data_IF_555697013683
#
_entry.id   IF_555697013683
#
_cell.length_a   1.000
_cell.length_b   1.000
_cell.length_c   1.000
_cell.angle_alpha   90.00
_cell.angle_beta   90.00
_cell.angle_gamma   90.00
#
_symmetry.space_group_name_H-M   'P 1'
#
loop_
_entity.id
_entity.type
_entity.pdbx_description
1 polymer ?
#
# COMPACT_ATOMS: atom_id res chain seq x y z
N UNK A 1 38.51 4.75 7.60
CA UNK A 1 38.09 3.70 7.45
C UNK A 1 38.31 3.13 8.86
N UNK A 2 37.02 2.89 9.82
CA UNK A 2 37.25 2.40 11.11
C UNK A 2 37.09 1.03 11.16
N UNK A 3 38.16 -0.06 11.56
CA UNK A 3 38.22 -1.49 11.61
C UNK A 3 36.73 -2.15 12.37
N UNK A 4 36.10 -2.90 12.11
CA UNK A 4 34.87 -3.68 12.39
C UNK A 4 34.80 -4.06 13.91
N UNK A 5 36.55 -4.17 14.55
CA UNK A 5 36.99 -4.72 16.02
C UNK A 5 36.93 -3.34 16.84
N UNK A 6 36.70 -1.99 15.99
CA UNK A 6 36.98 -0.63 16.94
C UNK A 6 35.54 -0.93 16.92
N UNK A 7 34.56 -0.86 15.96
CA UNK A 7 33.23 -0.79 16.19
C UNK A 7 32.43 -1.55 17.35
N UNK A 8 32.62 -2.68 17.47
CA UNK A 8 32.77 -3.19 18.37
C UNK A 8 32.84 -3.23 19.82
N UNK A 9 34.35 -2.75 19.91
CA UNK A 9 34.68 -2.51 21.18
C UNK A 9 34.17 -0.88 21.88
N UNK A 10 33.65 -0.16 20.54
CA UNK A 10 32.50 0.91 21.29
C UNK A 10 31.24 0.60 21.76
N UNK A 11 30.50 -0.34 20.57
CA UNK A 11 29.27 -0.64 21.44
C UNK A 11 28.88 -1.23 22.69
N UNK A 12 29.90 -2.20 22.99
CA UNK A 12 30.29 -2.77 24.17
C UNK A 12 30.73 -1.73 25.53
N UNK A 13 31.84 -0.94 24.74
CA UNK A 13 31.73 0.31 26.55
C UNK A 13 30.69 1.11 26.05
N UNK A 14 29.76 2.04 25.41
CA UNK A 14 28.93 2.24 25.20
C UNK A 14 27.61 1.53 26.32
N UNK A 15 27.25 0.26 26.31
CA UNK A 15 25.95 -0.14 27.27
C UNK A 15 26.46 -0.15 28.34
N UNK A 16 27.50 -0.77 28.99
CA UNK A 16 28.33 -1.12 30.29
C UNK A 16 28.16 0.27 30.71
N UNK A 17 28.41 1.27 30.30
CA UNK A 17 28.07 2.40 30.90
C UNK A 17 27.04 3.02 31.50
N UNK A 18 25.89 2.37 30.93
CA UNK A 18 24.69 2.35 30.94
C UNK A 18 23.96 1.86 31.93
N UNK A 19 24.30 0.31 32.07
CA UNK A 19 23.96 -0.47 33.15
C UNK A 19 24.44 -0.25 34.74
N UNK A 20 25.54 0.45 34.85
CA UNK A 20 25.92 1.14 35.70
C UNK A 20 25.31 2.01 36.61
N UNK A 21 24.40 2.89 36.00
CA UNK A 21 23.83 4.01 36.28
C UNK A 21 22.17 3.79 36.23
N UNK A 22 21.60 2.72 35.57
CA UNK A 22 20.71 2.27 35.65
C UNK A 22 20.18 1.20 36.41
N UNK A 23 20.09 1.87 37.76
CA UNK A 23 19.86 0.34 38.54
C UNK A 23 18.98 -0.94 38.49
N UNK A 24 19.25 -2.06 38.92
CA UNK A 24 18.13 -3.03 38.84
C UNK A 24 16.73 -2.50 38.67
N UNK A 25 16.57 -2.00 39.38
CA UNK A 25 14.83 -1.58 39.69
C UNK A 25 14.15 -0.87 38.52
N UNK A 26 14.91 -0.39 37.25
CA UNK A 26 14.71 0.55 36.22
C UNK A 26 14.37 -0.46 35.01
N UNK A 27 15.36 -1.90 35.34
CA UNK A 27 15.14 -3.02 34.12
C UNK A 27 13.94 -3.53 34.23
N UNK A 28 13.40 -3.74 35.70
CA UNK A 28 12.07 -4.69 35.45
C UNK A 28 10.85 -3.55 35.71
N UNK A 29 11.02 -2.39 36.04
CA UNK A 29 10.21 -1.26 35.27
C UNK A 29 9.99 -0.83 34.04
N UNK A 30 10.86 -1.12 33.53
CA UNK A 30 10.78 -0.90 31.77
C UNK A 30 10.23 -2.22 31.44
N UNK A 31 10.78 -3.52 31.80
CA UNK A 31 10.42 -4.34 31.27
C UNK A 31 8.80 -5.12 31.60
N UNK A 32 7.84 -4.41 33.06
CA UNK A 32 7.03 -4.11 33.20
C UNK A 32 6.09 -3.41 32.19
N UNK A 33 6.35 -2.34 31.73
CA UNK A 33 6.07 -1.31 30.61
C UNK A 33 6.13 -2.23 29.54
N UNK A 34 6.87 -2.57 28.82
CA UNK A 34 7.05 -3.11 27.75
C UNK A 34 5.81 -4.51 27.61
N UNK A 35 5.82 -5.09 28.98
CA UNK A 35 4.67 -6.32 29.08
C UNK A 35 3.26 -5.78 29.05
N UNK A 36 3.28 -4.94 29.87
CA UNK A 36 1.68 -3.63 30.16
C UNK A 36 1.55 -3.21 28.89
N UNK A 37 2.32 -2.61 27.59
CA UNK A 37 2.01 -2.21 26.19
C UNK A 37 1.98 -3.15 25.33
N UNK A 38 2.42 -4.62 25.34
CA UNK A 38 2.11 -5.58 24.93
C UNK A 38 0.88 -6.22 25.26
N UNK A 39 0.14 -5.76 26.53
CA UNK A 39 -1.02 -7.06 26.21
C UNK A 39 -2.55 -5.65 26.46
N UNK A 40 -3.22 -5.61 25.30
CA UNK A 40 -3.97 -4.47 25.78
C UNK A 40 -5.44 -5.49 25.30
N UNK A 41 -5.64 -6.45 26.14
CA UNK A 41 -7.04 -6.97 26.20
C UNK A 41 -7.75 -6.37 26.78
N UNK A 42 -9.04 -6.25 25.89
CA UNK A 42 -10.20 -5.23 26.15
C UNK A 42 -11.24 -6.70 26.47
N UNK A 43 -11.96 -7.17 27.58
CA UNK A 43 -13.03 -8.12 27.94
C UNK A 43 -12.27 -9.99 26.98
N UNK A 44 -10.99 -10.40 27.18
CA UNK A 44 -10.36 -11.50 26.49
C UNK A 44 -10.68 -11.52 25.14
N UNK A 45 -10.74 -10.77 23.97
CA UNK A 45 -11.04 -10.70 22.86
C UNK A 45 -9.89 -9.72 22.39
N UNK A 46 -9.30 -10.16 21.48
CA UNK A 46 -8.02 -9.40 20.75
C UNK A 46 -8.66 -8.20 20.51
N UNK A 47 -7.94 -6.58 20.65
CA UNK A 47 -8.40 -6.05 20.47
C UNK A 47 -8.45 -5.66 18.56
N UNK A 48 -9.26 -5.19 18.01
CA UNK A 48 -9.27 -5.17 16.76
C UNK A 48 -9.07 -3.86 16.63
N UNK A 49 -7.60 -3.48 16.52
CA UNK A 49 -7.72 -2.28 16.42
C UNK A 49 -7.77 -1.18 14.49
N UNK A 50 -7.80 -2.15 13.68
CA UNK A 50 -7.71 -1.77 12.36
C UNK A 50 -8.51 -3.00 11.48
N UNK A 51 -9.35 -2.55 10.17
CA UNK A 51 -9.41 -3.51 9.54
C UNK A 51 -9.83 -2.86 8.23
N UNK A 52 -9.21 -3.32 7.41
CA UNK A 52 -8.98 -3.30 5.93
C UNK A 52 -9.36 -4.56 4.79
N UNK A 53 -10.02 -3.97 3.82
CA UNK A 53 -10.44 -4.42 2.36
C UNK A 53 -10.02 -4.29 1.46
N UNK A 54 -9.28 -5.66 0.62
CA UNK A 54 -8.64 -5.55 -0.72
C UNK A 54 -9.90 -6.14 -1.50
N UNK A 55 -9.57 -5.49 -2.54
CA UNK A 55 -10.01 -5.77 -4.08
C UNK A 55 -9.34 -7.09 -4.72
N UNK A 56 -10.26 -8.13 -4.80
CA UNK A 56 -9.63 -9.54 -5.92
C UNK A 56 -10.26 -9.76 -7.24
N UNK A 57 -9.44 -9.88 -8.07
CA UNK A 57 -10.18 -10.64 -9.12
C UNK A 57 -9.04 -11.64 -10.28
N UNK A 58 -9.95 -12.35 -10.61
CA UNK A 58 -9.21 -13.23 -11.44
C UNK A 58 -9.73 -13.28 -13.07
N UNK A 59 -9.75 -14.11 -13.97
CA UNK A 59 -9.86 -14.48 -15.47
C UNK A 59 -11.65 -14.54 -15.05
N UNK A 60 -12.49 -14.76 -14.48
CA UNK A 60 -14.02 -15.26 -14.24
C UNK A 60 -14.85 -14.53 -13.21
N UNK A 61 -14.46 -14.45 -12.13
CA UNK A 61 -14.53 -13.86 -10.94
C UNK A 61 -13.94 -12.71 -10.22
N UNK A 62 -14.60 -11.71 -9.44
CA UNK A 62 -14.25 -10.72 -8.68
C UNK A 62 -14.54 -11.10 -7.38
N UNK A 63 -13.91 -10.81 -5.90
CA UNK A 63 -14.45 -10.42 -4.99
C UNK A 63 -14.02 -9.89 -3.64
N UNK A 64 -14.26 -9.61 -2.47
CA UNK A 64 -13.55 -8.52 -2.08
C UNK A 64 -12.89 -9.73 -0.50
N UNK A 65 -11.90 -9.52 0.06
CA UNK A 65 -11.39 -10.10 1.70
C UNK A 65 -11.36 -8.82 2.49
N UNK A 66 -11.44 -9.48 3.91
CA UNK A 66 -11.76 -8.42 4.92
C UNK A 66 -10.14 -8.81 5.70
N UNK A 67 -9.39 -8.13 5.83
CA UNK A 67 -7.77 -8.36 6.92
C UNK A 67 -8.21 -7.46 8.14
N UNK A 68 -8.40 -8.23 9.08
CA UNK A 68 -8.12 -7.95 10.58
C UNK A 68 -6.74 -7.21 11.28
N UNK A 69 -6.20 -6.48 12.01
CA UNK A 69 -4.87 -6.62 12.69
C UNK A 69 -5.14 -7.08 14.32
N UNK A 70 -4.93 -8.06 14.48
CA UNK A 70 -5.08 -9.41 15.39
C UNK A 70 -2.84 -8.80 15.62
N UNK A 71 -2.88 -8.51 16.96
CA UNK A 71 -1.28 -8.58 17.77
C UNK A 71 -0.30 -8.02 16.54
N UNK A 72 -0.69 -7.54 15.83
CA UNK A 72 0.16 -6.55 14.85
C UNK A 72 0.44 -7.24 13.79
N UNK A 73 -0.77 -7.97 13.02
CA UNK A 73 -0.32 -9.15 11.58
C UNK A 73 -2.03 -8.49 11.55
N UNK A 74 -2.05 -8.57 10.16
CA UNK A 74 -3.21 -8.76 9.30
C UNK A 74 -3.30 -10.65 8.89
N UNK A 75 -4.97 -10.58 9.13
CA UNK A 75 -5.16 -11.94 9.51
C UNK A 75 -6.35 -12.05 8.14
N UNK A 76 -6.40 -13.03 7.61
CA UNK A 76 -7.56 -12.61 6.47
C UNK A 76 -8.84 -13.22 7.57
N UNK A 77 -9.70 -12.37 8.07
CA UNK A 77 -11.31 -12.48 8.79
C UNK A 77 -11.92 -12.80 7.84
N UNK A 78 -12.37 -12.75 6.34
CA UNK A 78 -13.49 -13.53 5.80
C UNK A 78 -13.11 -13.14 4.28
N UNK A 79 -14.50 -13.24 3.43
CA UNK A 79 -14.30 -12.76 1.95
C UNK A 79 -15.65 -13.13 1.63
N UNK A 80 -15.61 -11.96 1.02
CA UNK A 80 -17.87 -11.55 -0.32
C UNK A 80 -17.79 -12.22 -1.24
N UNK A 81 -18.81 -13.07 -1.11
CA UNK A 81 -19.23 -14.32 -2.30
C UNK A 81 -18.39 -13.51 -3.51
N UNK A 82 -18.37 -14.42 -4.47
CA UNK A 82 -17.51 -13.88 -5.68
C UNK A 82 -18.23 -13.56 -6.75
N UNK A 83 -18.59 -12.85 -7.65
CA UNK A 83 -19.42 -12.17 -8.39
C UNK A 83 -18.69 -12.69 -10.15
N UNK A 84 -19.24 -13.09 -11.06
CA UNK A 84 -18.90 -13.00 -12.42
C UNK A 84 -18.33 -11.95 -12.65
N UNK A 85 -17.27 -11.84 -13.33
CA UNK A 85 -17.14 -10.28 -13.51
C UNK A 85 -17.66 -10.39 -15.09
N UNK A 86 -17.90 -10.77 -15.80
CA UNK A 86 -18.92 -10.57 -17.23
C UNK A 86 -20.51 -10.69 -16.92
N UNK A 87 -21.39 -11.82 -16.09
CA UNK A 87 -22.55 -11.53 -15.83
C UNK A 87 -23.36 -11.57 -15.12
N UNK A 88 -22.03 -10.99 -13.84
CA UNK A 88 -22.19 -9.89 -12.36
C UNK A 88 -23.27 -11.50 -11.51
N UNK A 89 -22.94 -12.83 -12.58
CA UNK A 89 -23.81 -14.02 -11.53
C UNK A 89 -22.86 -14.66 -10.16
N UNK A 90 -23.35 -14.79 -9.03
CA UNK A 90 -22.96 -14.87 -7.52
C UNK A 90 -22.18 -16.35 -8.17
N UNK A 91 -21.59 -16.59 -7.72
CA UNK A 91 -20.43 -18.37 -7.57
C UNK A 91 -22.03 -19.01 -6.63
N UNK A 92 -22.20 -20.16 -6.51
CA UNK A 92 -22.38 -21.35 -5.44
C UNK A 92 -22.23 -20.39 -4.02
N UNK A 93 -23.20 -20.53 -3.57
CA UNK A 93 -23.43 -19.58 -1.68
C UNK A 93 -22.44 -21.19 -1.26
N UNK A 94 -21.41 -20.67 -0.21
CA UNK A 94 -20.88 -21.61 0.50
C UNK A 94 -20.83 -20.94 1.99
N UNK A 95 -21.18 -21.67 2.69
CA UNK A 95 -21.07 -21.27 4.12
C UNK A 95 -19.82 -20.57 4.59
N UNK A 96 -19.61 -19.16 5.16
CA UNK A 96 -18.96 -18.61 5.69
C UNK A 96 -18.50 -17.11 4.77
N UNK A 97 -19.22 -16.94 3.00
CA UNK A 97 -18.68 -15.84 2.53
C UNK A 97 -19.47 -14.88 3.91
N UNK A 98 -19.08 -13.63 3.53
CA UNK A 98 -19.26 -12.10 3.95
C UNK A 98 -20.42 -11.56 3.09
N UNK A 99 -21.32 -10.75 4.06
CA UNK A 99 -22.33 -10.25 2.96
C UNK A 99 -21.46 -9.00 2.20
N UNK A 100 -21.88 -8.72 1.13
CA UNK A 100 -21.45 -7.96 0.00
C UNK A 100 -21.73 -6.35 0.35
N UNK A 101 -22.74 -6.36 1.86
CA UNK A 101 -23.45 -5.21 1.99
C UNK A 101 -22.12 -4.30 3.28
N UNK A 102 -21.10 -5.09 3.76
CA UNK A 102 -20.30 -5.05 4.99
C UNK A 102 -19.03 -4.24 3.70
N UNK A 103 -19.01 -4.39 2.59
CA UNK A 103 -17.65 -4.19 2.22
C UNK A 103 -18.14 -2.36 1.75
N UNK A 104 -17.05 -1.77 2.03
CA UNK A 104 -17.11 0.16 1.97
C UNK A 104 -17.49 0.21 0.56
N UNK A 105 -18.56 1.36 0.54
CA UNK A 105 -19.18 1.56 -0.66
C UNK A 105 -18.42 2.31 -2.37
N UNK A 106 -17.22 2.85 -1.54
CA UNK A 106 -16.00 3.06 -2.30
C UNK A 106 -15.27 2.01 -3.41
N UNK A 107 -15.20 0.53 -2.28
CA UNK A 107 -14.59 -0.47 -3.08
C UNK A 107 -15.82 -1.03 -3.61
N UNK A 108 -16.99 -1.39 -3.68
CA UNK A 108 -18.33 -2.06 -4.42
C UNK A 108 -18.39 -1.43 -5.53
N UNK A 109 -18.10 -0.18 -5.57
CA UNK A 109 -18.76 0.62 -7.10
C UNK A 109 -17.82 1.50 -7.54
N UNK A 110 -15.93 1.38 -6.73
CA UNK A 110 -15.09 1.86 -7.50
C UNK A 110 -15.47 3.23 -7.17
N UNK A 111 -14.29 4.04 -7.03
CA UNK A 111 -14.53 5.74 -7.21
C UNK A 111 -15.30 6.00 -8.67
N UNK A 112 -16.30 6.81 -8.76
CA UNK A 112 -17.08 7.53 -9.70
C UNK A 112 -18.53 6.44 -9.87
N UNK A 113 -19.36 5.77 -8.70
CA UNK A 113 -20.21 5.23 -9.06
C UNK A 113 -22.06 6.22 -8.31
N UNK A 114 -21.17 6.85 -7.12
CA UNK A 114 -22.28 7.64 -6.86
C UNK A 114 -22.27 8.75 -7.72
N UNK A 115 -23.16 9.31 -8.45
CA UNK A 115 -23.54 10.46 -9.21
C UNK A 115 -23.21 11.78 -8.84
N UNK A 116 -22.08 12.04 -7.96
CA UNK A 116 -21.08 12.63 -7.81
C UNK A 116 -19.95 12.24 -8.53
N UNK A 117 -19.92 12.31 -9.85
CA UNK A 117 -18.71 12.17 -10.52
C UNK A 117 -18.14 13.49 -10.34
N UNK A 118 -18.20 14.16 -9.87
CA UNK A 118 -17.62 15.91 -9.98
C UNK A 118 -17.13 16.02 -8.33
N UNK A 119 -16.48 15.06 -7.58
CA UNK A 119 -16.04 15.50 -6.15
C UNK A 119 -14.54 15.11 -6.21
N UNK A 120 -13.69 14.56 -7.23
CA UNK A 120 -12.41 14.08 -7.28
C UNK A 120 -11.77 14.71 -8.23
N UNK A 121 -11.88 16.31 -8.80
CA UNK A 121 -11.75 16.40 -9.75
C UNK A 121 -11.22 18.40 -9.40
N UNK A 122 -10.99 18.36 -7.88
CA UNK A 122 -10.77 19.78 -7.33
C UNK A 122 -9.11 19.53 -6.78
N UNK A 123 -8.56 20.41 -7.24
CA UNK A 123 -7.15 20.95 -7.49
C UNK A 123 -5.60 19.73 -7.78
N UNK A 124 -5.37 20.10 -9.14
CA UNK A 124 -3.98 20.22 -9.35
C UNK A 124 -3.74 20.01 -10.45
N UNK A 125 -4.76 20.71 -11.32
CA UNK A 125 -4.41 21.69 -13.18
C UNK A 125 -3.67 22.58 -13.46
N UNK A 126 -2.67 22.88 -12.31
CA UNK A 126 -1.68 23.81 -12.43
C UNK A 126 -0.25 23.27 -12.94
N UNK A 127 0.47 22.57 -12.39
CA UNK A 127 1.57 21.95 -12.24
C UNK A 127 2.23 20.94 -13.55
N UNK A 128 1.96 20.65 -14.43
CA UNK A 128 2.44 19.75 -15.67
C UNK A 128 3.61 19.43 -15.13
N UNK A 129 3.82 17.85 -14.83
CA UNK A 129 4.76 17.17 -14.51
C UNK A 129 5.30 16.97 -13.00
N UNK A 130 5.08 17.85 -12.21
CA UNK A 130 5.57 18.12 -10.99
C UNK A 130 5.32 17.61 -10.14
N UNK A 131 5.61 16.49 -8.91
CA UNK A 131 5.07 15.60 -7.50
C UNK A 131 4.74 16.52 -6.98
N UNK A 132 3.59 16.02 -6.29
CA UNK A 132 2.57 16.80 -5.31
C UNK A 132 3.10 15.89 -3.99
N UNK A 133 3.29 16.50 -2.71
CA UNK A 133 2.98 15.78 -1.64
C UNK A 133 1.73 14.81 -0.90
N UNK A 134 0.85 15.77 -1.92
CA UNK A 134 -0.06 15.37 -1.12
C UNK A 134 -0.43 13.57 -2.21
N UNK A 135 -0.33 13.87 -3.38
CA UNK A 135 -0.22 12.28 -4.27
C UNK A 135 1.08 11.42 -3.52
N UNK A 136 2.00 12.23 -2.81
CA UNK A 136 3.06 11.18 -2.14
C UNK A 136 3.21 10.36 -1.27
N UNK A 137 1.99 10.96 -0.59
CA UNK A 137 1.00 10.93 0.70
C UNK A 137 -0.30 9.59 1.05
N UNK A 138 -0.43 9.14 -0.46
CA UNK A 138 -1.44 8.19 -1.10
C UNK A 138 -1.06 7.10 -1.66
N UNK A 139 -0.42 6.16 -0.94
CA UNK A 139 -0.27 4.79 -0.38
C UNK A 139 -1.30 4.36 -1.88
N UNK A 140 -0.98 3.82 -3.33
CA UNK A 140 -1.28 3.09 -4.41
C UNK A 140 -2.56 3.86 -4.87
N UNK A 141 -2.69 5.28 -4.72
CA UNK A 141 -3.67 5.52 -5.65
C UNK A 141 -3.49 6.21 -6.48
N UNK A 142 -3.79 6.45 -7.75
CA UNK A 142 -3.59 6.37 -8.97
C UNK A 142 -2.66 7.91 -9.24
N UNK A 143 -1.63 8.01 -10.09
CA UNK A 143 -0.67 9.37 -10.16
C UNK A 143 -1.33 10.11 -11.44
N UNK A 144 -1.14 10.96 -11.28
CA UNK A 144 -1.73 12.75 -12.13
C UNK A 144 -2.59 11.91 -13.64
N UNK A 145 -3.65 12.45 -13.38
CA UNK A 145 -3.99 12.62 -14.96
C UNK A 145 -3.19 12.66 -16.02
N UNK A 146 -2.21 13.99 -15.85
CA UNK A 146 -1.57 14.44 -16.84
C UNK A 146 -0.29 13.08 -17.29
N UNK A 147 0.33 12.43 -16.15
CA UNK A 147 1.24 11.48 -16.00
C UNK A 147 0.26 10.18 -17.26
N UNK A 148 -0.91 9.78 -16.26
CA UNK A 148 -1.79 8.63 -17.38
C UNK A 148 -1.91 9.28 -18.44
N UNK A 149 -1.81 10.42 -19.10
CA UNK A 149 -2.28 10.58 -20.30
C UNK A 149 -1.22 10.53 -21.34
N UNK A 150 0.06 10.44 -20.96
CA UNK A 150 1.25 10.50 -21.94
C UNK A 150 1.50 9.48 -22.51
N UNK A 151 1.81 9.50 -23.97
CA UNK A 151 2.05 8.09 -24.21
C UNK A 151 3.39 7.57 -24.13
N UNK A 152 3.84 6.34 -24.90
CA UNK A 152 5.14 5.64 -24.74
C UNK A 152 6.24 6.66 -25.47
N UNK A 153 5.60 7.54 -26.22
CA UNK A 153 7.04 8.16 -27.37
C UNK A 153 7.15 9.32 -26.32
N UNK A 154 6.31 9.93 -25.79
CA UNK A 154 6.36 11.39 -24.79
C UNK A 154 6.49 10.85 -23.24
N UNK A 155 6.63 9.86 -23.10
CA UNK A 155 6.97 9.05 -21.86
C UNK A 155 8.77 8.93 -21.77
N UNK A 156 9.37 8.02 -22.90
CA UNK A 156 10.64 8.21 -23.43
C UNK A 156 11.27 9.57 -23.44
N UNK A 157 10.58 10.76 -23.58
CA UNK A 157 11.50 11.90 -23.82
C UNK A 157 10.94 12.79 -22.15
N UNK A 158 10.54 12.53 -21.64
CA UNK A 158 10.16 13.04 -20.18
C UNK A 158 10.75 12.21 -18.95
N UNK A 159 10.50 11.17 -19.01
CA UNK A 159 11.35 9.91 -18.21
C UNK A 159 12.97 10.09 -17.61
N UNK A 160 13.84 10.59 -18.80
CA UNK A 160 15.18 10.99 -18.31
C UNK A 160 15.53 12.25 -17.53
N UNK A 161 14.18 13.33 -17.86
CA UNK A 161 14.41 14.39 -17.14
C UNK A 161 14.14 14.48 -15.32
N UNK A 162 13.87 13.47 -15.01
CA UNK A 162 12.99 13.38 -13.45
C UNK A 162 14.13 12.14 -12.79
N UNK A 163 14.50 12.48 -11.93
CA UNK A 163 15.28 12.17 -10.75
C UNK A 163 14.37 11.08 -9.55
N UNK A 164 14.48 9.78 -8.91
CA UNK A 164 13.20 9.48 -8.48
C UNK A 164 14.09 8.34 -7.65
N UNK A 165 14.03 7.99 -6.50
CA UNK A 165 14.57 6.60 -6.15
C UNK A 165 13.68 5.50 -6.99
N UNK A 166 14.58 4.45 -7.04
CA UNK A 166 13.78 3.12 -7.75
C UNK A 166 12.87 2.51 -6.74
N UNK A 167 11.14 2.42 -7.47
CA UNK A 167 10.18 1.57 -6.05
C UNK A 167 9.84 -0.18 -6.80
N UNK A 168 10.42 -0.93 -6.28
CA UNK A 168 10.00 -2.25 -6.39
C UNK A 168 8.65 -2.60 -6.35
N UNK A 169 8.43 -3.59 -7.09
CA UNK A 169 7.01 -3.88 -6.73
C UNK A 169 7.49 -6.28 -6.14
N UNK A 170 6.05 -6.19 -5.17
CA UNK A 170 6.52 -8.13 -4.98
C UNK A 170 5.32 -8.41 -5.22
N UNK A 171 5.46 -9.75 -6.02
CA UNK A 171 4.22 -10.52 -6.45
C UNK A 171 3.64 -10.25 -7.69
N UNK A 172 3.82 -9.34 -8.64
CA UNK A 172 3.87 -9.22 -9.56
C UNK A 172 4.49 -8.03 -10.55
N UNK A 173 4.62 -8.28 -11.76
CA UNK A 173 4.93 -7.64 -12.86
C UNK A 173 4.79 -6.36 -12.21
N UNK A 174 5.99 -5.02 -12.98
CA UNK A 174 5.65 -3.74 -13.17
C UNK A 174 4.77 -3.31 -14.21
N UNK A 175 4.47 -3.72 -14.62
CA UNK A 175 3.51 -3.76 -16.16
C UNK A 175 1.97 -4.05 -15.72
N UNK A 176 1.69 -5.44 -15.20
CA UNK A 176 0.06 -5.43 -14.09
C UNK A 176 0.01 -4.30 -13.16
N UNK A 177 1.19 -4.01 -12.20
CA UNK A 177 1.32 -3.04 -10.75
C UNK A 177 0.45 -1.50 -11.95
N UNK A 178 1.18 -1.36 -12.79
CA UNK A 178 1.04 -0.14 -13.60
C UNK A 178 -0.68 0.33 -14.01
N UNK A 179 -0.71 -1.15 -14.92
CA UNK A 179 -2.24 -0.90 -15.58
C UNK A 179 -3.35 -1.32 -14.27
N UNK A 180 -3.07 -1.95 -13.04
CA UNK A 180 -4.08 -2.58 -12.69
C UNK A 180 -4.57 -1.11 -11.75
N UNK A 181 -2.99 -1.07 -10.75
CA UNK A 181 -3.95 -0.25 -9.53
C UNK A 181 -3.33 1.54 -9.98
N UNK A 182 -1.72 1.46 -10.50
CA UNK A 182 -1.67 2.81 -11.34
C UNK A 182 -2.50 3.47 -12.94
N UNK A 183 -3.37 2.14 -12.81
CA UNK A 183 -4.35 2.78 -13.84
C UNK A 183 -3.92 3.62 -15.08
N UNK A 184 -2.61 3.05 -15.48
CA UNK A 184 -2.42 3.21 -16.63
C UNK A 184 -3.40 2.69 -17.97
N UNK A 185 -3.29 3.28 -19.33
CA UNK A 185 -3.65 2.51 -20.32
C UNK A 185 -3.01 1.73 -20.94
N UNK A 186 -3.11 0.21 -21.47
CA UNK A 186 -2.06 -0.04 -21.58
C UNK A 186 -1.48 -0.40 -22.73
N UNK A 187 -2.45 0.40 -23.80
CA UNK A 187 -2.13 0.92 -25.18
C UNK A 187 -1.15 1.61 -25.23
N UNK A 188 -1.40 2.92 -24.34
CA UNK A 188 -0.57 4.57 -24.19
C UNK A 188 1.36 4.26 -23.70
N UNK A 189 0.79 3.17 -22.85
CA UNK A 189 2.64 2.63 -22.47
C UNK A 189 3.37 1.34 -22.87
N UNK A 190 2.35 0.54 -23.81
CA UNK A 190 2.98 -0.74 -24.94
C UNK A 190 4.29 -0.10 -25.45
N UNK A 191 4.86 -0.54 -25.80
CA UNK A 191 6.48 -0.60 -26.26
C UNK A 191 7.73 0.23 -25.21
N UNK A 192 7.12 0.92 -24.21
CA UNK A 192 8.44 1.10 -22.96
C UNK A 192 8.95 0.11 -22.78
N UNK A 193 10.15 -0.15 -22.47
CA UNK A 193 11.33 -1.56 -22.38
C UNK A 193 11.18 -1.35 -20.47
N UNK A 194 11.96 -2.67 -20.30
CA UNK A 194 11.48 -2.77 -18.53
C UNK A 194 12.29 -1.92 -17.74
N UNK A 195 13.44 -0.95 -18.02
CA UNK A 195 13.65 0.09 -17.44
C UNK A 195 13.07 1.29 -17.67
N UNK A 196 12.36 1.78 -18.72
CA UNK A 196 11.26 2.99 -18.41
C UNK A 196 10.28 2.61 -17.67
N UNK A 197 9.60 1.37 -17.96
CA UNK A 197 8.40 0.76 -17.20
C UNK A 197 8.86 0.68 -15.78
N UNK A 198 10.08 0.50 -14.84
CA UNK A 198 10.42 0.73 -13.59
C UNK A 198 10.35 2.19 -13.34
N UNK A 199 10.87 2.96 -14.15
CA UNK A 199 10.95 4.29 -13.88
C UNK A 199 9.65 4.68 -13.84
N UNK A 200 8.74 4.36 -14.98
CA UNK A 200 7.76 5.19 -14.76
C UNK A 200 6.61 4.67 -13.16
N UNK A 201 7.15 3.33 -12.75
CA UNK A 201 6.53 2.82 -12.00
C UNK A 201 6.56 3.90 -10.54
N UNK A 202 8.35 4.23 -10.64
CA UNK A 202 9.08 5.22 -9.81
C UNK A 202 8.59 5.99 -9.63
N UNK A 203 7.94 7.13 -10.66
CA UNK A 203 7.82 8.48 -10.69
C UNK A 203 6.08 8.44 -9.90
N UNK A 204 4.75 7.02 -10.30
CA UNK A 204 4.22 7.56 -10.16
C UNK A 204 3.45 7.23 -8.66
N UNK A 205 4.71 6.76 -7.78
CA UNK A 205 4.84 6.58 -6.63
C UNK A 205 5.30 7.87 -5.91
N UNK A 206 6.32 8.15 -6.59
CA UNK A 206 6.65 9.54 -6.04
C UNK A 206 5.60 10.59 -6.30
N UNK A 207 4.59 10.42 -6.88
CA UNK A 207 3.47 11.77 -6.42
C UNK A 207 3.33 12.43 -7.86
N UNK A 208 4.37 11.86 -8.86
CA UNK A 208 3.85 12.80 -10.11
C UNK A 208 2.21 12.14 -10.79
#
# INVERSE_FOLDING_TARGET
MMNRRQFAFWVSAGLFSLSERLGAETLDTLAAVVMQCSEKKVDGQPVVDEERWSYHEDRTWRWFERETKIDERWELTGRTRPVHRMSGELAPEVEGYLPESLVPDELRFGPGRDGSDELLDDADEDDYGEASAVRRARDGRPPSRWLRSLYAEELRLWLPEVEVPPAGVSGMTVWTHLTRDHRFIAERIRGLNDQELAKLHAVAHYGY
#
